data_IF_218683460939
#
_entry.id   IF_218683460939
#
_cell.length_a   1.000
_cell.length_b   1.000
_cell.length_c   1.000
_cell.angle_alpha   90.00
_cell.angle_beta   90.00
_cell.angle_gamma   90.00
#
_symmetry.space_group_name_H-M   'P 1'
#
loop_
_entity.id
_entity.type
_entity.pdbx_description
1 polymer ?
#
# COMPACT_ATOMS: atom_id res chain seq x y z
N UNK A 1 -7.35 -23.46 -16.37
CA UNK A 1 -7.06 -23.12 -15.19
C UNK A 1 -6.24 -21.75 -15.73
N UNK A 2 -7.05 -20.52 -15.17
CA UNK A 2 -6.35 -18.43 -15.61
C UNK A 2 -5.66 -18.64 -14.59
N UNK A 3 -4.29 -18.29 -14.49
CA UNK A 3 -2.93 -18.16 -13.93
C UNK A 3 -3.03 -16.61 -14.24
N UNK A 4 -3.36 -16.28 -13.06
CA UNK A 4 -3.40 -15.08 -12.88
C UNK A 4 -1.81 -14.58 -12.76
N UNK A 5 -1.35 -13.36 -13.37
CA UNK A 5 -0.01 -12.69 -12.90
C UNK A 5 -0.08 -10.93 -12.20
N UNK A 6 0.00 -11.40 -10.76
CA UNK A 6 -0.15 -9.49 -10.20
C UNK A 6 1.37 -9.07 -11.57
N UNK A 7 1.40 -8.01 -12.23
CA UNK A 7 2.13 -6.73 -12.55
C UNK A 7 2.11 -5.86 -11.51
N UNK A 8 2.98 -5.75 -10.58
CA UNK A 8 3.06 -4.65 -9.78
C UNK A 8 3.78 -3.42 -10.94
N UNK A 9 2.74 -2.76 -11.50
CA UNK A 9 2.85 -1.24 -12.30
C UNK A 9 3.48 -0.42 -11.11
N UNK A 10 4.77 -0.45 -12.10
CA UNK A 10 5.61 0.79 -11.01
C UNK A 10 5.88 1.96 -12.27
N UNK A 11 4.88 3.04 -11.52
CA UNK A 11 5.00 4.35 -12.96
C UNK A 11 6.07 5.06 -12.40
N UNK A 12 7.09 4.95 -13.40
CA UNK A 12 8.51 5.63 -13.41
C UNK A 12 7.96 7.49 -13.31
N UNK A 13 8.11 7.79 -12.39
CA UNK A 13 8.10 9.11 -11.73
C UNK A 13 9.67 9.33 -12.01
N UNK A 14 9.78 9.95 -13.05
CA UNK A 14 11.47 10.29 -13.17
C UNK A 14 11.33 11.63 -14.23
N UNK A 15 10.43 12.28 -13.48
CA UNK A 15 10.80 14.53 -14.36
C UNK A 15 10.22 15.12 -13.17
N UNK A 16 11.99 15.44 -13.09
CA UNK A 16 12.05 16.72 -13.03
C UNK A 16 13.83 16.76 -12.04
N UNK A 17 14.14 16.96 -12.81
CA UNK A 17 15.90 17.48 -12.89
C UNK A 17 15.67 18.64 -14.04
N UNK A 18 15.14 19.57 -13.18
CA UNK A 18 15.15 20.98 -14.36
C UNK A 18 17.14 21.72 -13.75
N UNK A 19 17.55 21.43 -14.84
CA UNK A 19 19.00 21.94 -15.36
C UNK A 19 18.96 23.31 -14.73
N UNK A 20 20.14 23.69 -13.10
CA UNK A 20 20.08 24.94 -12.37
C UNK A 20 21.97 25.12 -12.88
N UNK A 21 22.47 25.13 -14.24
CA UNK A 21 23.71 25.47 -14.25
C UNK A 21 23.57 26.86 -14.56
N UNK A 22 24.40 27.86 -13.76
CA UNK A 22 24.39 29.46 -13.30
C UNK A 22 25.65 29.37 -12.88
N UNK A 23 26.97 29.48 -13.47
CA UNK A 23 27.71 29.98 -12.70
C UNK A 23 28.35 31.61 -12.82
N UNK A 24 29.15 32.12 -11.42
CA UNK A 24 29.81 33.19 -11.53
C UNK A 24 30.80 32.75 -10.44
N UNK A 25 32.53 33.51 -11.09
CA UNK A 25 33.92 33.06 -9.65
C UNK A 25 33.74 34.31 -9.01
N UNK A 26 34.87 34.21 -7.94
CA UNK A 26 35.88 35.36 -7.67
C UNK A 26 35.16 35.46 -6.11
N UNK A 27 36.01 34.63 -5.14
CA UNK A 27 36.70 35.48 -4.10
C UNK A 27 37.16 35.15 -3.67
N UNK A 28 38.79 36.07 -3.52
CA UNK A 28 39.75 35.69 -3.02
C UNK A 28 39.92 36.51 -1.37
N UNK A 29 40.07 35.71 -0.63
CA UNK A 29 39.89 35.83 0.82
C UNK A 29 41.12 34.77 1.51
N UNK A 30 42.25 35.46 1.62
CA UNK A 30 43.79 35.27 2.59
C UNK A 30 42.85 35.45 4.16
N UNK A 31 43.34 33.92 4.70
CA UNK A 31 43.40 33.85 6.03
C UNK A 31 44.82 32.75 6.07
N UNK A 32 45.94 33.04 6.14
CA UNK A 32 47.04 31.89 7.14
C UNK A 32 46.24 32.17 8.85
N UNK A 33 46.46 30.85 9.00
CA UNK A 33 46.71 30.27 10.52
C UNK A 33 46.95 29.10 10.28
N UNK A 34 48.33 29.08 10.68
CA UNK A 34 49.25 27.42 10.95
C UNK A 34 48.46 26.67 11.91
N UNK A 35 47.93 25.91 12.00
CA UNK A 35 47.76 24.92 13.22
C UNK A 35 47.99 23.37 12.46
N UNK A 36 49.15 22.78 13.15
CA UNK A 36 49.99 21.02 12.70
C UNK A 36 48.59 20.16 12.57
N UNK A 37 49.47 19.39 11.56
CA UNK A 37 49.02 18.65 10.31
C UNK A 37 48.83 17.22 11.89
N UNK A 38 47.02 16.44 11.28
CA UNK A 38 47.42 15.18 11.85
C UNK A 38 47.90 13.89 10.55
N UNK A 39 48.27 13.28 11.06
CA UNK A 39 48.36 11.96 9.70
C UNK A 39 47.68 11.77 8.98
N UNK A 40 48.10 11.65 7.58
CA UNK A 40 47.90 11.04 6.38
C UNK A 40 46.92 9.98 6.45
N UNK A 41 45.88 9.90 5.54
CA UNK A 41 45.33 8.57 5.37
C UNK A 41 45.70 8.49 4.06
N UNK A 42 46.16 7.21 3.44
CA UNK A 42 46.36 6.81 2.06
C UNK A 42 45.73 6.72 0.96
N UNK A 43 46.52 7.45 0.18
CA UNK A 43 45.95 7.86 -1.15
C UNK A 43 44.70 6.46 -1.65
N UNK A 44 42.99 6.44 -1.40
CA UNK A 44 42.58 5.39 -2.26
C UNK A 44 42.26 6.44 -3.45
N UNK A 45 42.51 6.14 -5.01
CA UNK A 45 42.51 6.60 -6.01
C UNK A 45 40.77 6.41 -6.05
N UNK A 46 40.13 7.59 -5.95
CA UNK A 46 39.05 7.92 -6.29
C UNK A 46 38.37 7.60 -7.90
N UNK A 47 38.88 6.54 -8.67
CA UNK A 47 38.81 6.87 -10.04
C UNK A 47 37.01 7.73 -10.53
N UNK A 48 37.07 8.33 -11.56
CA UNK A 48 36.14 9.13 -11.90
C UNK A 48 35.02 7.59 -12.35
N UNK A 49 33.93 7.42 -12.13
CA UNK A 49 33.11 6.39 -12.34
C UNK A 49 32.01 7.06 -12.59
N UNK A 50 31.92 7.69 -13.93
CA UNK A 50 30.86 8.06 -14.27
C UNK A 50 29.95 6.41 -14.90
N UNK A 51 29.07 6.12 -14.11
CA UNK A 51 27.82 4.93 -13.77
C UNK A 51 27.37 5.75 -14.94
N UNK A 52 27.93 5.81 -16.15
CA UNK A 52 26.31 6.16 -17.60
C UNK A 52 25.46 4.51 -17.04
N UNK A 53 24.47 4.54 -16.36
CA UNK A 53 23.29 3.43 -16.19
C UNK A 53 23.11 3.30 -18.03
N UNK A 54 23.44 1.79 -17.88
CA UNK A 54 22.68 1.13 -19.19
C UNK A 54 20.94 1.50 -19.57
N UNK A 55 20.90 2.07 -20.89
CA UNK A 55 19.03 1.83 -20.42
C UNK A 55 18.50 0.31 -20.27
N UNK A 56 17.54 0.37 -19.52
CA UNK A 56 16.64 -0.54 -19.39
C UNK A 56 16.05 -1.36 -20.36
N UNK A 57 16.85 -2.13 -21.16
CA UNK A 57 16.55 -2.60 -22.36
C UNK A 57 14.92 -3.23 -21.91
N UNK A 58 13.90 -3.36 -22.08
CA UNK A 58 12.92 -4.54 -22.30
C UNK A 58 13.14 -5.71 -22.57
N UNK A 59 13.92 -6.39 -22.10
CA UNK A 59 13.85 -7.98 -22.01
C UNK A 59 13.97 -8.86 -21.02
N UNK A 60 13.26 -8.95 -20.13
CA UNK A 60 13.18 -10.27 -19.51
C UNK A 60 11.76 -11.32 -19.70
N UNK A 61 12.47 -11.98 -20.83
CA UNK A 61 11.78 -12.94 -21.44
C UNK A 61 11.69 -14.08 -20.30
N UNK A 62 10.48 -14.61 -19.91
CA UNK A 62 9.99 -16.00 -18.95
C UNK A 62 10.92 -16.89 -18.69
N UNK A 63 11.58 -17.20 -17.76
CA UNK A 63 11.73 -18.45 -17.12
C UNK A 63 10.28 -19.08 -16.59
N UNK A 64 9.61 -19.85 -17.26
CA UNK A 64 8.21 -20.85 -16.92
C UNK A 64 9.15 -21.72 -15.78
N UNK A 65 8.84 -21.75 -14.20
CA UNK A 65 9.06 -23.02 -13.58
C UNK A 65 7.56 -23.41 -13.13
N UNK A 66 7.01 -24.45 -13.81
CA UNK A 66 6.03 -25.08 -13.81
C UNK A 66 6.48 -25.81 -12.09
N UNK A 67 5.07 -25.58 -11.72
CA UNK A 67 5.44 -26.91 -10.35
C UNK A 67 4.04 -27.49 -10.29
N UNK A 68 4.20 -29.01 -11.47
CA UNK A 68 3.41 -30.20 -11.32
C UNK A 68 3.77 -30.51 -10.08
N UNK A 69 2.43 -30.98 -9.44
CA UNK A 69 2.80 -31.49 -8.10
C UNK A 69 2.60 -32.83 -8.92
N UNK A 70 3.00 -34.10 -8.47
CA UNK A 70 2.97 -35.12 -8.94
C UNK A 70 1.59 -36.24 -8.60
N UNK A 71 1.30 -36.52 -9.86
CA UNK A 71 0.50 -37.96 -9.71
C UNK A 71 1.19 -38.50 -11.31
N UNK A 72 1.75 -39.90 -10.75
CA UNK A 72 1.97 -40.91 -11.55
C UNK A 72 1.23 -41.21 -12.82
N UNK A 73 1.42 -40.97 -13.72
CA UNK A 73 0.93 -42.08 -15.14
C UNK A 73 1.79 -42.46 -16.13
N UNK A 74 2.22 -42.95 -16.45
CA UNK A 74 3.00 -43.75 -17.30
C UNK A 74 3.69 -42.90 -19.06
N UNK A 75 4.45 -42.85 -19.52
CA UNK A 75 4.85 -43.42 -21.03
C UNK A 75 3.96 -43.25 -21.80
N UNK A 76 3.85 -42.23 -22.98
CA UNK A 76 4.41 -42.48 -24.59
C UNK A 76 4.66 -41.27 -25.25
N UNK A 77 5.44 -41.19 -25.55
CA UNK A 77 5.89 -40.60 -27.13
C UNK A 77 6.19 -41.01 -28.05
N UNK A 78 6.62 -40.96 -29.01
CA UNK A 78 5.82 -39.92 -29.78
C UNK A 78 5.31 -39.76 -30.95
N UNK A 79 4.80 -38.14 -31.47
CA UNK A 79 5.21 -38.23 -33.12
C UNK A 79 5.30 -36.46 -33.44
N UNK A 80 5.76 -36.55 -34.47
CA UNK A 80 6.42 -34.81 -35.19
C UNK A 80 4.87 -34.11 -35.83
N UNK A 81 4.61 -32.88 -35.88
CA UNK A 81 3.75 -32.05 -37.25
C UNK A 81 4.24 -30.57 -36.66
N UNK A 82 5.71 -29.97 -37.87
CA UNK A 82 5.26 -29.54 -38.45
C UNK A 82 5.30 -27.94 -38.56
N UNK A 83 6.17 -27.11 -38.62
CA UNK A 83 6.32 -25.76 -38.83
C UNK A 83 5.84 -25.53 -40.04
N UNK A 84 5.03 -24.15 -39.92
CA UNK A 84 4.16 -23.28 -41.15
C UNK A 84 4.68 -21.94 -41.33
N UNK A 85 5.22 -21.21 -42.11
CA UNK A 85 5.57 -19.91 -41.69
C UNK A 85 4.41 -18.90 -42.43
N UNK A 86 3.87 -18.31 -41.20
CA UNK A 86 3.10 -17.40 -41.94
C UNK A 86 3.53 -16.21 -42.35
N UNK A 87 2.88 -16.03 -43.74
CA UNK A 87 3.49 -14.76 -44.33
C UNK A 87 2.17 -13.39 -44.09
N UNK A 88 2.83 -12.86 -43.48
CA UNK A 88 2.58 -11.33 -43.95
C UNK A 88 2.81 -10.69 -44.87
N UNK A 89 1.58 -10.31 -45.41
CA UNK A 89 1.34 -8.99 -46.43
C UNK A 89 1.67 -7.81 -46.09
N UNK A 90 2.73 -7.27 -46.94
CA UNK A 90 3.26 -5.79 -46.01
C UNK A 90 1.51 -5.09 -47.00
N UNK A 91 2.10 -4.39 -45.79
CA UNK A 91 0.60 -2.92 -46.10
C UNK A 91 1.92 -1.66 -46.46
N UNK A 92 2.14 -1.43 -47.46
CA UNK A 92 2.21 0.12 -47.81
C UNK A 92 0.86 1.01 -47.35
N UNK A 93 0.80 1.39 -46.64
CA UNK A 93 -0.24 2.67 -46.16
C UNK A 93 0.85 4.11 -46.00
N UNK A 94 0.51 4.56 -46.68
CA UNK A 94 1.11 5.91 -47.21
C UNK A 94 0.52 6.69 -45.90
N UNK A 95 1.38 7.31 -45.04
CA UNK A 95 1.21 8.04 -43.95
C UNK A 95 0.89 9.38 -44.66
N UNK A 96 -0.23 10.61 -44.00
CA UNK A 96 -0.36 11.67 -44.45
C UNK A 96 0.39 12.85 -43.92
N UNK A 97 0.99 13.72 -44.55
CA UNK A 97 1.31 14.86 -43.49
C UNK A 97 0.66 15.15 -42.51
N UNK A 98 1.58 16.59 -41.36
CA UNK A 98 0.06 16.26 -40.58
C UNK A 98 -0.58 17.46 -40.78
N UNK A 99 -1.30 17.38 -40.84
CA UNK A 99 -2.62 18.97 -40.62
C UNK A 99 -2.10 19.98 -39.78
N UNK A 100 -1.43 20.99 -40.25
CA UNK A 100 -1.15 21.76 -39.50
C UNK A 100 -2.75 22.89 -38.83
N UNK A 101 -2.37 22.75 -37.43
CA UNK A 101 -3.77 23.15 -36.70
C UNK A 101 -4.07 24.28 -37.50
N UNK A 102 -5.06 24.92 -37.46
CA UNK A 102 -5.58 26.55 -37.80
C UNK A 102 -5.30 27.65 -36.57
N UNK A 103 -5.23 28.69 -36.80
CA UNK A 103 -4.64 29.50 -35.76
C UNK A 103 -5.65 29.82 -34.86
N UNK A 104 -5.69 29.93 -33.70
CA UNK A 104 -6.20 29.74 -32.04
C UNK A 104 -6.84 30.87 -32.43
N UNK A 105 -8.02 31.24 -32.46
CA UNK A 105 -9.08 32.61 -32.91
C UNK A 105 -8.81 33.74 -31.74
N UNK A 106 -7.91 34.37 -31.12
CA UNK A 106 -7.63 35.61 -30.21
C UNK A 106 -9.34 35.40 -29.32
N UNK A 107 -9.01 34.68 -28.10
CA UNK A 107 -10.16 35.32 -27.16
C UNK A 107 -9.96 36.42 -26.99
N UNK A 108 -11.61 37.28 -27.34
CA UNK A 108 -11.84 38.48 -27.04
C UNK A 108 -12.17 38.60 -25.37
N UNK A 109 -11.48 39.01 -24.66
CA UNK A 109 -11.83 39.60 -23.28
C UNK A 109 -13.08 39.91 -23.27
N UNK A 110 -14.15 39.01 -23.17
CA UNK A 110 -15.43 39.39 -22.68
C UNK A 110 -15.44 40.18 -21.27
N UNK A 111 -16.30 41.30 -21.50
CA UNK A 111 -16.72 42.10 -20.55
C UNK A 111 -17.03 41.31 -19.33
N UNK A 112 -16.41 41.56 -18.19
CA UNK A 112 -16.84 41.72 -16.73
C UNK A 112 -18.21 42.07 -16.36
N UNK A 113 -18.95 41.25 -16.57
CA UNK A 113 -20.37 41.03 -16.33
C UNK A 113 -20.63 41.20 -14.38
N UNK A 114 -20.82 42.09 -14.09
CA UNK A 114 -20.46 42.86 -12.87
C UNK A 114 -22.42 41.77 -12.61
N UNK A 115 -22.08 40.55 -11.94
CA UNK A 115 -23.53 39.84 -11.12
C UNK A 115 -23.25 40.90 -10.08
N UNK A 116 -24.94 41.10 -10.09
CA UNK A 116 -25.34 41.72 -8.95
C UNK A 116 -25.89 40.93 -7.81
N UNK A 117 -24.96 40.45 -6.89
CA UNK A 117 -25.73 39.79 -5.93
C UNK A 117 -26.58 40.46 -5.04
N UNK A 118 -27.83 40.01 -5.33
CA UNK A 118 -29.15 39.70 -4.44
C UNK A 118 -28.92 39.41 -3.81
N UNK A 119 -29.00 39.70 -2.36
CA UNK A 119 -29.48 38.48 -1.07
C UNK A 119 -30.66 38.00 -0.37
N UNK A 120 -30.40 36.96 -1.21
CA UNK A 120 -32.02 36.25 -0.52
C UNK A 120 -32.68 36.41 0.38
N UNK A 121 -33.51 37.09 0.27
CA UNK A 121 -35.48 37.43 0.98
C UNK A 121 -34.81 36.57 2.12
N UNK A 122 -35.20 37.49 3.28
CA UNK A 122 -35.41 36.50 4.42
C UNK A 122 -36.73 35.93 4.32
N UNK A 123 -37.13 34.88 4.35
CA UNK A 123 -38.44 33.98 4.21
C UNK A 123 -38.57 33.47 5.56
N UNK A 124 -39.47 34.18 6.17
CA UNK A 124 -40.58 33.64 7.26
C UNK A 124 -40.10 32.23 7.95
N UNK A 125 -40.75 32.14 9.63
CA UNK A 125 -40.25 31.15 10.55
C UNK A 125 -40.92 30.19 10.35
N UNK A 126 -40.84 29.10 9.92
CA UNK A 126 -41.89 27.59 9.76
C UNK A 126 -41.41 27.02 11.06
N UNK A 127 -43.17 27.33 11.59
CA UNK A 127 -43.17 26.82 13.22
C UNK A 127 -42.98 25.46 12.80
N UNK A 128 -42.27 24.62 13.22
CA UNK A 128 -41.99 23.05 13.32
C UNK A 128 -42.93 22.63 14.45
N UNK A 129 -43.95 22.39 13.92
CA UNK A 129 -44.77 21.40 15.26
C UNK A 129 -44.04 20.79 15.90
N UNK A 130 -43.76 20.56 17.11
CA UNK A 130 -43.39 19.18 17.70
C UNK A 130 -44.44 18.13 17.79
N UNK A 131 -44.33 17.27 17.09
CA UNK A 131 -45.13 15.85 17.27
C UNK A 131 -44.45 14.99 18.52
N UNK A 132 -44.95 15.15 19.57
CA UNK A 132 -44.18 14.20 20.88
C UNK A 132 -44.42 12.74 20.04
N UNK A 133 -43.55 12.21 18.80
CA UNK A 133 -43.61 10.66 18.90
C UNK A 133 -43.30 9.98 20.32
N UNK A 134 -43.47 9.92 21.08
CA UNK A 134 -43.29 8.58 21.74
C UNK A 134 -42.82 7.16 21.27
N UNK A 135 -41.54 7.07 20.90
CA UNK A 135 -40.71 6.03 20.08
C UNK A 135 -40.73 5.62 21.82
N UNK A 136 -41.68 4.41 21.66
CA UNK A 136 -41.87 3.22 22.32
C UNK A 136 -40.52 2.19 21.62
N UNK A 137 -39.93 2.21 22.84
CA UNK A 137 -38.61 1.48 23.33
C UNK A 137 -38.30 0.24 22.50
N UNK A 138 -37.55 0.50 21.26
CA UNK A 138 -36.96 -1.07 20.65
C UNK A 138 -35.87 -1.28 22.23
N UNK A 139 -35.99 -1.97 22.70
CA UNK A 139 -34.79 -2.56 23.76
C UNK A 139 -33.79 -2.50 22.68
N UNK A 140 -32.84 -1.47 23.57
CA UNK A 140 -31.03 -1.71 23.30
C UNK A 140 -30.80 -2.75 23.78
N UNK A 141 -30.35 -3.60 22.97
CA UNK A 141 -29.65 -4.75 23.65
C UNK A 141 -28.38 -4.46 23.99
N UNK A 142 -28.57 -4.22 25.59
CA UNK A 142 -27.16 -4.13 26.28
C UNK A 142 -25.84 -4.47 25.24
N UNK A 143 -25.04 -3.55 24.49
CA UNK A 143 -24.04 -3.87 23.84
C UNK A 143 -23.13 -4.74 25.02
N UNK A 144 -22.84 -6.07 25.39
CA UNK A 144 -21.81 -6.31 26.29
C UNK A 144 -20.87 -5.63 25.68
N UNK A 145 -20.16 -4.51 27.04
CA UNK A 145 -18.51 -4.09 26.96
C UNK A 145 -17.98 -6.31 27.55
N UNK A 146 -17.25 -5.85 25.86
CA UNK A 146 -16.76 -6.87 25.81
C UNK A 146 -15.94 -7.08 26.85
N UNK A 147 -15.53 -7.73 27.64
CA UNK A 147 -14.64 -8.74 28.32
C UNK A 147 -13.73 -8.72 27.49
N UNK A 148 -12.60 -8.17 27.70
CA UNK A 148 -11.10 -8.46 27.01
C UNK A 148 -10.46 -9.45 27.34
N UNK A 149 -10.50 -10.70 26.26
CA UNK A 149 -9.87 -11.91 26.96
C UNK A 149 -8.41 -11.69 26.84
N UNK A 150 -7.85 -10.57 27.60
CA UNK A 150 -6.51 -10.39 27.51
C UNK A 150 -6.01 -11.29 28.52
N UNK A 151 -6.59 -11.81 29.28
CA UNK A 151 -5.58 -12.64 30.71
C UNK A 151 -4.43 -11.52 30.88
N UNK A 152 -3.85 -11.96 31.16
CA UNK A 152 -2.57 -11.29 32.37
C UNK A 152 -1.58 -10.60 31.64
N UNK A 153 -1.89 -10.68 29.55
CA UNK A 153 -0.66 -9.78 29.08
C UNK A 153 -0.78 -8.29 29.60
N UNK A 154 0.33 -7.49 29.01
CA UNK A 154 0.83 -7.01 29.64
C UNK A 154 -0.18 -5.81 29.10
N UNK A 155 -0.16 -4.50 29.57
CA UNK A 155 -0.61 -3.23 28.33
C UNK A 155 -0.16 -2.70 27.08
N UNK A 156 0.77 -3.55 26.73
CA UNK A 156 1.49 -3.56 25.52
C UNK A 156 1.11 -4.59 24.38
N UNK A 157 0.72 -5.17 24.41
CA UNK A 157 0.19 -6.21 23.31
C UNK A 157 -1.24 -5.58 22.77
N UNK A 158 -1.35 -5.86 21.25
CA UNK A 158 -3.17 -6.09 20.73
C UNK A 158 -3.83 -7.22 21.39
N UNK A 159 -4.90 -6.94 21.37
CA UNK A 159 -5.92 -8.30 21.02
C UNK A 159 -5.88 -9.32 20.49
N UNK A 160 -5.37 -10.49 21.02
CA UNK A 160 -4.85 -11.66 19.75
C UNK A 160 -6.38 -12.16 19.25
N UNK A 161 -6.35 -12.38 18.21
CA UNK A 161 -7.25 -12.82 17.08
C UNK A 161 -8.52 -14.14 17.85
N UNK A 162 -9.33 -14.39 17.02
CA UNK A 162 -10.51 -15.24 17.46
C UNK A 162 -9.49 -16.46 17.36
N UNK A 163 -9.85 -17.58 18.69
CA UNK A 163 -9.15 -18.59 18.59
C UNK A 163 -9.39 -19.74 17.52
N UNK A 164 -10.61 -19.81 16.84
CA UNK A 164 -11.11 -20.31 15.86
C UNK A 164 -10.17 -20.12 14.63
N UNK A 165 -9.61 -18.82 14.08
CA UNK A 165 -8.52 -18.20 13.38
C UNK A 165 -7.54 -17.94 13.75
N UNK A 166 -6.49 -18.33 14.49
CA UNK A 166 -5.55 -17.76 15.40
C UNK A 166 -4.65 -16.74 14.21
N UNK A 167 -4.34 -17.35 13.19
CA UNK A 167 -3.59 -16.51 12.27
C UNK A 167 -4.29 -15.58 11.33
N UNK A 168 -5.76 -15.23 11.30
CA UNK A 168 -6.63 -14.81 10.80
C UNK A 168 -6.29 -13.02 11.59
N UNK A 169 -6.84 -12.21 10.66
CA UNK A 169 -7.40 -10.50 11.72
C UNK A 169 -7.84 -10.88 12.82
N UNK A 170 -7.21 -9.88 13.24
CA UNK A 170 -7.73 -9.67 15.19
C UNK A 170 -9.05 -8.70 15.49
N UNK A 171 -9.41 -7.65 13.88
CA UNK A 171 -10.34 -7.27 13.94
C UNK A 171 -11.72 -8.11 13.44
N UNK A 172 -13.00 -8.18 14.89
CA UNK A 172 -14.25 -9.15 13.89
C UNK A 172 -15.19 -7.58 14.10
N UNK A 173 -16.24 -8.03 13.61
CA UNK A 173 -17.45 -7.33 12.96
C UNK A 173 -18.04 -7.12 14.37
N UNK A 174 -18.23 -5.69 14.88
CA UNK A 174 -18.16 -4.47 13.42
C UNK A 174 -17.22 -3.84 13.84
N UNK A 175 -16.90 -3.75 12.29
CA UNK A 175 -15.06 -3.48 12.66
C UNK A 175 -14.79 -1.98 12.46
N UNK A 176 -15.79 -1.30 12.23
CA UNK A 176 -15.57 0.48 12.40
C UNK A 176 -16.14 0.42 14.09
N UNK A 177 -15.58 1.42 14.78
CA UNK A 177 -15.52 1.50 16.12
C UNK A 177 -17.07 2.78 16.60
N UNK A 178 -17.88 2.00 16.74
CA UNK A 178 -19.27 2.99 17.21
C UNK A 178 -19.05 4.10 17.84
N UNK A 179 -18.41 4.75 18.44
CA UNK A 179 -17.51 5.93 18.98
C UNK A 179 -16.06 6.09 18.49
N UNK A 180 -16.06 7.40 18.44
CA UNK A 180 -14.16 7.66 18.15
C UNK A 180 -14.23 8.64 19.97
N UNK A 181 -13.08 8.29 20.54
CA UNK A 181 -12.60 9.49 21.25
C UNK A 181 -13.14 10.82 21.50
N UNK A 182 -12.46 11.40 20.23
CA UNK A 182 -12.93 12.83 20.13
C UNK A 182 -14.48 13.27 20.51
N UNK A 183 -14.98 12.39 20.09
CA UNK A 183 -16.74 12.87 20.08
C UNK A 183 -16.68 12.97 18.45
N UNK A 184 -15.79 12.89 17.25
CA UNK A 184 -16.10 12.79 15.88
C UNK A 184 -17.19 11.65 15.78
N UNK A 185 -18.38 12.22 14.85
CA UNK A 185 -18.99 10.88 14.27
C UNK A 185 -18.00 9.65 13.72
N UNK A 186 -18.55 8.66 14.32
CA UNK A 186 -18.21 7.50 13.96
C UNK A 186 -17.81 7.25 12.47
N UNK A 187 -16.69 6.94 11.80
CA UNK A 187 -16.57 6.70 10.50
C UNK A 187 -17.59 5.58 10.11
N UNK A 188 -18.47 6.00 9.04
CA UNK A 188 -19.62 5.07 8.09
C UNK A 188 -19.32 3.92 6.81
N UNK A 189 -19.19 3.26 6.65
CA UNK A 189 -18.81 2.81 5.28
C UNK A 189 -20.13 2.45 4.28
N UNK A 190 -19.62 3.28 3.15
CA UNK A 190 -21.25 3.35 2.74
C UNK A 190 -21.30 2.16 1.54
N UNK A 191 -20.50 1.24 1.37
CA UNK A 191 -20.03 -0.09 0.69
C UNK A 191 -21.42 -0.81 0.72
N UNK A 192 -21.59 -1.33 -0.46
CA UNK A 192 -22.64 -2.27 -0.83
C UNK A 192 -22.48 -3.68 -0.15
N UNK A 193 -23.05 -4.42 0.61
CA UNK A 193 -22.80 -5.19 1.50
C UNK A 193 -22.33 -4.68 3.53
N UNK A 194 -22.08 -3.56 3.28
CA UNK A 194 -21.66 -2.68 4.74
C UNK A 194 -20.38 -3.02 4.77
N UNK A 195 -20.11 -2.57 5.95
CA UNK A 195 -18.62 -2.46 6.55
C UNK A 195 -17.68 -3.69 6.14
N UNK A 196 -16.51 -3.80 5.89
CA UNK A 196 -15.60 -4.67 5.66
C UNK A 196 -14.25 -4.17 6.15
N UNK A 197 -13.86 -5.52 6.48
CA UNK A 197 -12.57 -5.40 7.02
C UNK A 197 -11.16 -4.84 6.64
N UNK A 198 -11.06 -4.03 5.25
CA UNK A 198 -10.35 -3.25 4.57
C UNK A 198 -11.14 -1.95 4.84
N UNK A 199 -12.14 -1.36 5.56
CA UNK A 199 -12.39 0.09 5.63
C UNK A 199 -12.06 0.40 6.91
N UNK A 200 -11.28 -0.44 7.50
CA UNK A 200 -10.32 -0.26 8.76
C UNK A 200 -8.92 1.05 8.42
N UNK A 201 -8.52 1.10 6.83
CA UNK A 201 -7.90 1.81 6.09
C UNK A 201 -7.79 3.15 5.96
N UNK A 202 -9.04 2.73 6.30
CA UNK A 202 -9.70 4.20 5.73
C UNK A 202 -9.49 5.09 7.15
N UNK A 203 -8.99 4.90 8.10
CA UNK A 203 -8.75 5.53 9.19
C UNK A 203 -7.44 6.14 9.47
N UNK A 204 -6.40 5.57 8.56
CA UNK A 204 -5.21 6.13 8.87
C UNK A 204 -5.02 7.37 7.98
N UNK A 205 -4.36 8.05 8.43
CA UNK A 205 -3.88 9.25 7.94
C UNK A 205 -3.09 9.26 6.07
N UNK A 206 -3.84 10.38 5.50
CA UNK A 206 -3.15 9.98 4.34
C UNK A 206 -2.71 11.38 3.74
N UNK A 207 -2.53 12.36 5.17
CA UNK A 207 -1.80 13.60 4.75
C UNK A 207 -0.08 13.90 4.53
N UNK A 208 0.57 12.43 4.68
CA UNK A 208 1.95 12.23 4.53
C UNK A 208 2.18 12.27 2.98
N UNK A 209 0.71 11.87 2.22
CA UNK A 209 1.01 11.96 0.85
C UNK A 209 0.78 13.34 0.02
N UNK A 210 0.77 14.29 0.43
CA UNK A 210 -0.08 15.89 0.22
C UNK A 210 -1.09 15.61 -1.14
N UNK A 211 -0.60 16.54 -2.04
CA UNK A 211 -1.12 16.21 -3.27
C UNK A 211 -1.47 15.07 -3.80
N UNK A 212 -0.88 14.03 -3.28
CA UNK A 212 -0.90 12.84 -4.08
C UNK A 212 -1.83 11.66 -3.49
N UNK A 213 -2.57 12.18 -1.72
CA UNK A 213 -3.63 11.46 -1.26
C UNK A 213 -4.23 10.62 -2.32
N UNK A 214 -5.55 11.87 -3.38
CA UNK A 214 -6.22 11.43 -4.10
C UNK A 214 -6.07 9.99 -4.94
N UNK A 215 -4.43 9.77 -5.12
CA UNK A 215 -3.90 8.82 -5.75
C UNK A 215 -4.14 7.51 -5.04
N UNK A 216 -3.45 7.76 -3.82
CA UNK A 216 -3.91 6.44 -2.65
C UNK A 216 -5.14 5.99 -2.64
N UNK A 217 -6.41 6.65 -2.23
CA UNK A 217 -7.06 6.18 -2.21
C UNK A 217 -8.03 5.61 -3.54
N UNK A 218 -7.62 6.31 -4.87
CA UNK A 218 -8.09 5.71 -5.92
C UNK A 218 -7.55 4.13 -6.07
N UNK A 219 -5.75 4.30 -5.62
CA UNK A 219 -5.65 2.40 -6.06
C UNK A 219 -5.89 1.55 -5.31
N UNK A 220 -6.75 2.35 -4.12
CA UNK A 220 -6.94 1.41 -2.49
C UNK A 220 -8.55 0.73 -3.52
N UNK A 221 -9.34 1.89 -3.50
CA UNK A 221 -10.86 1.72 -4.24
C UNK A 221 -10.97 0.63 -5.11
N UNK A 222 -9.97 0.74 -5.89
CA UNK A 222 -9.56 0.17 -7.45
C UNK A 222 -9.35 -1.82 -6.91
N UNK A 223 -8.82 -2.21 -5.84
CA UNK A 223 -8.03 -2.68 -5.22
C UNK A 223 -9.21 -3.71 -4.46
N UNK A 224 -10.48 -2.87 -3.66
CA UNK A 224 -11.28 -3.46 -2.94
C UNK A 224 -12.42 -3.58 -3.55
N UNK A 225 -12.32 -3.07 -5.04
CA UNK A 225 -13.61 -4.36 -6.05
C UNK A 225 -13.24 -5.01 -6.84
N UNK A 226 -11.66 -5.58 -6.55
CA UNK A 226 -11.57 -6.79 -6.62
C UNK A 226 -12.60 -7.97 -6.23
N UNK A 227 -12.75 -9.21 -6.71
CA UNK A 227 -13.98 -9.84 -6.03
C UNK A 227 -13.33 -11.53 -5.70
N UNK A 228 -11.98 -11.57 -6.65
CA UNK A 228 -11.49 -12.83 -6.55
C UNK A 228 -10.39 -12.68 -5.56
N UNK A 229 -9.65 -11.49 -4.99
CA UNK A 229 -8.70 -11.35 -3.74
C UNK A 229 -9.62 -11.51 -1.97
N UNK A 230 -9.39 -12.28 -1.13
CA UNK A 230 -9.81 -12.18 -0.38
C UNK A 230 -9.57 -10.63 0.61
N UNK A 231 -10.54 -10.71 1.79
CA UNK A 231 -10.23 -9.07 1.88
C UNK A 231 -9.23 -8.86 2.80
N UNK A 232 -8.28 -9.55 3.51
CA UNK A 232 -7.34 -9.44 4.14
C UNK A 232 -5.93 -9.70 3.59
N UNK A 233 -5.77 -10.11 2.40
CA UNK A 233 -5.21 -9.63 1.28
C UNK A 233 -5.04 -8.64 0.60
N UNK A 234 -6.56 -8.01 0.27
CA UNK A 234 -6.50 -6.29 -0.28
C UNK A 234 -5.82 -5.26 0.84
N UNK A 235 -6.23 -5.68 2.13
CA UNK A 235 -5.20 -4.96 3.11
C UNK A 235 -3.81 -5.01 3.15
N UNK A 236 -3.09 -6.06 2.97
CA UNK A 236 -1.91 -6.18 2.96
C UNK A 236 -1.26 -5.53 1.84
N UNK A 237 -2.08 -5.49 0.40
CA UNK A 237 -1.53 -4.76 -0.90
C UNK A 237 -1.87 -3.81 -1.11
N UNK A 238 -2.77 -2.93 -0.24
CA UNK A 238 -2.83 -1.44 0.00
C UNK A 238 -1.69 -0.79 0.90
N UNK A 239 -1.67 -1.57 1.90
CA UNK A 239 -0.79 -1.20 3.06
C UNK A 239 0.80 -0.94 2.29
N UNK A 240 1.20 -2.00 1.67
CA UNK A 240 2.45 -1.96 0.33
C UNK A 240 2.20 -0.99 -0.07
N UNK A 241 1.25 -0.82 -1.05
CA UNK A 241 1.03 0.49 -2.15
C UNK A 241 1.24 1.80 -1.05
N UNK A 242 0.57 2.09 -0.45
CA UNK A 242 1.11 3.37 0.33
C UNK A 242 2.11 3.48 1.24
N UNK A 243 3.09 2.74 1.35
CA UNK A 243 4.25 2.67 2.34
C UNK A 243 5.43 2.74 0.69
N UNK A 244 5.39 2.09 -0.24
CA UNK A 244 6.19 1.96 -1.18
C UNK A 244 5.72 2.83 -2.18
N UNK A 245 5.03 3.92 -2.14
CA UNK A 245 4.71 5.24 -2.98
C UNK A 245 5.46 6.16 -2.25
N UNK A 246 5.95 6.01 -0.85
CA UNK A 246 6.89 7.37 -0.36
C UNK A 246 8.21 6.45 -0.25
N UNK A 247 8.06 5.01 -0.26
CA UNK A 247 9.77 4.59 0.41
C UNK A 247 10.66 3.81 -1.04
N UNK A 248 9.80 3.89 -2.00
CA UNK A 248 10.40 3.13 -3.30
C UNK A 248 12.11 3.71 -3.21
N UNK A 249 12.52 4.65 -3.30
CA UNK A 249 14.06 4.77 -3.52
C UNK A 249 14.60 3.71 -2.65
N UNK A 250 14.51 4.45 -1.19
CA UNK A 250 15.08 3.40 -0.04
C UNK A 250 15.06 2.15 -0.52
N UNK A 251 13.93 1.55 -0.54
CA UNK A 251 13.74 0.43 -0.99
C UNK A 251 14.35 -0.47 -1.91
N UNK A 252 14.59 0.10 -2.98
CA UNK A 252 15.60 -0.34 -4.26
C UNK A 252 17.03 -0.21 -4.00
N UNK A 253 17.56 1.24 -3.22
CA UNK A 253 18.63 1.14 -3.39
C UNK A 253 19.39 0.76 -2.05
N UNK A 254 18.51 0.37 -0.92
CA UNK A 254 18.90 -0.47 -0.09
C UNK A 254 18.64 -1.99 0.17
N UNK A 255 19.11 -2.94 1.17
CA UNK A 255 18.44 -3.99 1.38
C UNK A 255 17.07 -4.26 1.54
N UNK A 256 16.60 -4.42 0.66
CA UNK A 256 15.22 -5.08 0.48
C UNK A 256 14.59 -6.01 1.98
N UNK A 257 15.04 -6.64 2.19
CA UNK A 257 15.13 -7.44 3.61
C UNK A 257 14.93 -6.08 4.84
N UNK A 258 15.64 -4.85 4.90
CA UNK A 258 15.06 -4.04 5.72
C UNK A 258 14.34 -2.84 5.53
N UNK A 259 14.12 -2.58 4.17
CA UNK A 259 12.62 -2.00 3.66
C UNK A 259 11.66 -2.41 4.14
N UNK A 260 11.57 -4.02 4.18
CA UNK A 260 10.26 -4.95 4.34
C UNK A 260 10.11 -5.05 6.27
N UNK A 261 11.19 -4.53 7.02
CA UNK A 261 11.28 -4.63 8.22
C UNK A 261 10.69 -2.70 8.56
N UNK A 262 10.97 -2.45 8.16
CA UNK A 262 10.63 -1.14 8.00
C UNK A 262 9.11 -0.75 7.66
N UNK A 263 8.81 -1.26 6.71
CA UNK A 263 7.23 -1.65 6.52
C UNK A 263 6.84 -1.88 7.58
N UNK A 264 6.90 -3.25 8.29
CA UNK A 264 6.59 -3.71 9.40
C UNK A 264 5.99 -3.00 10.23
N UNK A 265 7.55 -2.32 10.44
CA UNK A 265 7.75 -1.59 11.95
C UNK A 265 6.42 -0.20 11.74
N UNK A 266 5.98 0.31 10.40
CA UNK A 266 5.33 1.32 10.62
C UNK A 266 3.79 0.62 10.80
N UNK A 267 3.51 -0.47 10.25
CA UNK A 267 2.11 -0.69 9.78
C UNK A 267 1.58 -2.31 10.84
N UNK A 268 2.72 -2.72 11.64
CA UNK A 268 2.41 -4.22 11.91
C UNK A 268 1.35 -4.39 12.76
N UNK A 269 0.41 -2.78 13.78
CA UNK A 269 -0.52 -2.78 14.30
C UNK A 269 -1.74 -3.07 13.75
N UNK A 270 -1.87 -2.37 12.36
CA UNK A 270 -2.76 -2.26 11.06
C UNK A 270 -2.75 -3.98 10.50
N UNK A 271 -2.02 -4.48 10.34
CA UNK A 271 -1.69 -5.90 9.63
C UNK A 271 -2.39 -6.94 11.11
N UNK A 272 -1.81 -6.65 12.00
CA UNK A 272 -2.63 -7.48 13.06
C UNK A 272 -4.06 -7.68 12.88
N UNK A 273 -4.44 -6.32 13.11
CA UNK A 273 -5.70 -5.77 13.05
C UNK A 273 -6.05 -6.42 12.35
N UNK A 274 -5.73 -5.83 10.86
CA UNK A 274 -7.14 -6.10 9.65
C UNK A 274 -6.49 -7.28 8.73
N UNK A 275 -5.14 -7.43 8.74
CA UNK A 275 -5.08 -8.74 7.35
C UNK A 275 -4.57 -9.63 8.03
N UNK A 276 -4.02 -9.85 9.63
CA UNK A 276 -3.42 -11.27 10.37
C UNK A 276 -1.82 -11.38 9.19
N UNK A 277 -1.34 -12.58 10.19
CA UNK A 277 -0.68 -13.47 10.30
C UNK A 277 -0.21 -13.88 8.77
N UNK A 278 -1.41 -14.50 8.39
CA UNK A 278 -1.61 -15.07 7.22
C UNK A 278 -1.51 -14.66 5.74
N UNK A 279 -1.95 -13.73 6.06
CA UNK A 279 -1.92 -13.01 4.87
C UNK A 279 -0.67 -12.03 4.86
N UNK A 280 -0.12 -11.45 5.72
CA UNK A 280 1.50 -11.36 5.95
C UNK A 280 2.43 -12.03 5.37
N UNK A 281 2.21 -13.44 5.63
CA UNK A 281 3.05 -14.42 4.99
C UNK A 281 3.10 -14.89 3.72
N UNK A 282 1.41 -14.88 3.03
CA UNK A 282 1.13 -15.02 1.86
C UNK A 282 2.09 -13.76 0.77
N UNK A 283 1.71 -12.35 0.97
CA UNK A 283 2.47 -11.14 0.81
C UNK A 283 3.88 -11.52 1.02
N UNK A 284 4.76 -11.97 2.07
CA UNK A 284 6.31 -12.27 1.55
C UNK A 284 6.61 -13.19 0.95
N UNK A 285 5.80 -14.27 0.62
CA UNK A 285 6.27 -15.41 -0.63
C UNK A 285 5.82 -14.40 -1.67
N UNK A 286 4.96 -13.75 -1.84
CA UNK A 286 5.00 -12.98 -2.99
C UNK A 286 5.88 -12.04 -3.66
N UNK A 287 6.90 -11.19 -2.59
CA UNK A 287 7.75 -10.60 -2.24
C UNK A 287 8.97 -11.31 -2.99
N UNK A 288 9.04 -12.53 -2.57
CA UNK A 288 10.37 -13.82 -2.76
C UNK A 288 10.12 -14.20 -4.51
N UNK A 289 8.50 -14.89 -4.65
CA UNK A 289 8.65 -15.00 -6.11
C UNK A 289 8.88 -14.23 -6.95
N UNK A 290 9.12 -12.69 -6.39
CA UNK A 290 9.37 -11.37 -7.25
C UNK A 290 11.07 -11.15 -7.52
N UNK A 291 11.77 -12.27 -6.96
CA UNK A 291 13.38 -12.16 -6.50
C UNK A 291 13.16 -10.94 -5.34
N UNK A 292 12.54 -9.85 -4.67
CA UNK A 292 13.04 -8.87 -3.84
C UNK A 292 13.04 -9.78 -2.33
N UNK A 293 12.99 -10.78 -2.10
CA UNK A 293 13.36 -11.42 -0.85
C UNK A 293 13.33 -13.00 -1.14
N UNK A 294 15.40 -13.48 -0.10
CA UNK A 294 15.32 -14.49 0.19
C UNK A 294 14.55 -15.57 1.29
N UNK A 295 13.89 -16.59 1.22
CA UNK A 295 13.61 -17.40 1.88
C UNK A 295 13.85 -17.31 3.30
N UNK A 296 15.42 -17.01 3.49
CA UNK A 296 15.35 -16.75 4.83
C UNK A 296 15.24 -15.53 5.37
N UNK A 297 14.89 -14.27 4.63
CA UNK A 297 15.00 -13.36 4.88
C UNK A 297 13.02 -12.99 5.09
N UNK A 298 12.50 -13.76 4.66
CA UNK A 298 11.29 -14.38 4.94
C UNK A 298 11.06 -14.65 6.76
N UNK A 299 11.84 -15.24 6.62
CA UNK A 299 12.04 -15.84 8.01
C UNK A 299 11.86 -15.04 9.58
N UNK A 300 13.42 -14.36 9.01
CA UNK A 300 13.60 -12.93 9.69
C UNK A 300 12.61 -12.17 9.70
N UNK A 301 12.09 -11.77 8.98
CA UNK A 301 10.80 -10.96 8.51
C UNK A 301 9.34 -11.27 9.73
N UNK A 302 9.06 -12.56 9.61
CA UNK A 302 8.35 -13.34 10.26
C UNK A 302 8.53 -13.05 11.98
N UNK A 303 9.66 -13.68 12.21
CA UNK A 303 9.85 -13.56 13.55
C UNK A 303 9.85 -12.41 14.09
N UNK A 304 10.25 -11.10 13.27
CA UNK A 304 10.42 -10.01 14.03
C UNK A 304 8.89 -9.18 13.72
N UNK A 305 7.89 -10.02 13.08
CA UNK A 305 6.65 -9.52 12.97
C UNK A 305 5.61 -10.23 14.95
N UNK A 306 6.07 -11.71 14.29
CA UNK A 306 5.77 -12.20 15.93
C UNK A 306 6.38 -11.74 17.29
N UNK A 307 7.16 -11.09 17.11
CA UNK A 307 8.30 -10.74 18.40
C UNK A 307 7.27 -9.22 18.70
N UNK A 308 6.10 -8.34 17.94
CA UNK A 308 6.05 -7.19 18.29
C UNK A 308 4.45 -7.36 18.43
N UNK A 309 4.18 -8.41 18.02
CA UNK A 309 2.56 -9.00 18.43
C UNK A 309 2.32 -9.57 19.55
N UNK A 310 3.91 -10.30 19.77
CA UNK A 310 3.88 -11.23 21.55
C UNK A 310 3.03 -12.35 21.32
N UNK A 311 2.97 -12.64 20.30
CA UNK A 311 1.99 -14.24 19.21
C UNK A 311 2.13 -15.15 20.36
N UNK A 312 3.20 -15.36 20.99
CA UNK A 312 3.71 -16.36 21.90
C UNK A 312 3.64 -16.77 23.20
N UNK A 313 2.83 -15.34 23.82
CA UNK A 313 1.98 -14.89 24.89
C UNK A 313 0.73 -14.97 24.49
N UNK A 314 0.27 -15.70 23.75
CA UNK A 314 -1.42 -15.19 23.52
C UNK A 314 -2.29 -16.86 23.97
N UNK A 315 -3.33 -16.66 24.62
CA UNK A 315 -4.00 -17.66 25.16
C UNK A 315 -3.34 -18.48 26.25
N UNK A 316 -2.35 -18.39 26.65
CA UNK A 316 -1.54 -18.93 28.03
C UNK A 316 -2.18 -18.85 29.13
N UNK A 317 -3.05 -18.47 29.35
CA UNK A 317 -3.74 -17.98 30.80
C UNK A 317 -4.86 -18.77 30.62
N UNK A 318 -5.46 -19.31 29.75
CA UNK A 318 -6.47 -20.29 30.21
C UNK A 318 -6.65 -21.46 30.63
N UNK A 319 -5.45 -22.13 30.60
CA UNK A 319 -5.52 -23.66 30.95
C UNK A 319 -4.32 -23.59 32.23
N UNK A 320 -3.98 -22.59 32.63
CA UNK A 320 -3.16 -22.63 34.04
C UNK A 320 -3.98 -22.44 35.26
N UNK A 321 -5.31 -22.22 35.63
CA UNK A 321 -6.48 -22.12 37.15
C UNK A 321 -7.29 -23.20 37.35
N UNK A 322 -6.84 -24.49 36.70
CA UNK A 322 -8.22 -25.67 37.02
C UNK A 322 -7.32 -26.47 38.30
N UNK A 323 -6.05 -26.80 38.58
CA UNK A 323 -5.68 -27.74 39.55
C UNK A 323 -5.35 -26.73 40.78
N UNK A 324 -6.91 -26.73 41.39
CA UNK A 324 -6.05 -26.51 43.02
C UNK A 324 -7.57 -25.95 43.34
N UNK A 325 -8.62 -27.14 43.39
CA UNK A 325 -9.74 -27.44 44.23
C UNK A 325 -10.20 -28.61 44.61
#
# INVERSE_FOLDING_TARGET
ETSWRIVLVFTDTNELQTNGSGGSPDDEGDNEDEREAPPEPEDVQMGDLRYVMPPFSDNHRLALMRIDSGLSRSSERPSASRSGPLFLPGSDDDIPPPAIPPPIPAVKESEEVKARYTPPTAESPIKRRTSPRLREGRPSLATATRKSYRGSLPARYPSPPPKEDPLGPAAQYPYLPETMPDGQEPPYSCRIGGPRIFDLLTMLPTNEFGVMSWEIVHREEELFEMEDVRDEDKVMLALWNRWIMLNRPDFVFHEYCDGVIKFIDQYWEMIHKAAGWRALRAFLIMLCMNRYLKFEQILKVLKHYESKTGMDLWYKDADGGGEGS
#
